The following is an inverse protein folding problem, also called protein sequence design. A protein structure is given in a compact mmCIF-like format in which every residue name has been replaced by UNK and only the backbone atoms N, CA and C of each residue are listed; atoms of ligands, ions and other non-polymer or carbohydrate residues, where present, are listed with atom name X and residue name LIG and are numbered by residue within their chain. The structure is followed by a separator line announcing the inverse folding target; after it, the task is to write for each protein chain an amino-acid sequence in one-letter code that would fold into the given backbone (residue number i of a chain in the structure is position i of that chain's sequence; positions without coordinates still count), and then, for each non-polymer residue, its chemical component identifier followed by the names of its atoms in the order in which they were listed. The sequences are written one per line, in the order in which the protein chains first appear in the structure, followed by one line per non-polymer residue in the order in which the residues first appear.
data_IF_250957805793
#
_entry.id   IF_250957805793
#
_cell.length_a   1.000
_cell.length_b   1.000
_cell.length_c   1.000
_cell.angle_alpha   90.00
_cell.angle_beta   90.00
_cell.angle_gamma   90.00
#
_symmetry.space_group_name_H-M   'P 1'
#
loop_
_entity.id
_entity.type
_entity.pdbx_description
1 polymer ?
#
# COMPACT_ATOMS: atom_id res chain seq x y z
N UNK A 1 16.12 -9.68 33.46
CA UNK A 1 14.80 -9.86 33.70
C UNK A 1 14.44 -8.58 32.53
N UNK A 2 13.75 -9.00 31.48
CA UNK A 2 13.28 -8.22 30.85
C UNK A 2 11.61 -8.63 30.40
N UNK A 3 10.78 -7.87 30.64
CA UNK A 3 9.25 -7.65 31.12
C UNK A 3 8.75 -6.87 29.46
N UNK A 4 8.02 -8.38 28.90
CA UNK A 4 7.08 -8.07 27.59
C UNK A 4 5.79 -7.82 28.01
N UNK A 5 5.00 -6.28 27.35
CA UNK A 5 3.52 -5.96 27.73
C UNK A 5 3.06 -6.37 26.21
N UNK A 6 2.51 -7.41 26.31
CA UNK A 6 2.09 -7.70 24.49
C UNK A 6 0.31 -6.99 25.10
N UNK A 7 -0.16 -6.39 23.87
CA UNK A 7 -1.34 -5.95 23.33
C UNK A 7 -1.43 -6.37 21.88
N UNK A 8 -2.36 -7.94 22.23
CA UNK A 8 -3.80 -8.56 21.25
C UNK A 8 -3.13 -9.15 20.30
N UNK A 9 -2.93 -10.83 19.83
CA UNK A 9 -3.53 -11.37 19.00
C UNK A 9 -3.73 -11.64 17.44
N UNK A 10 -2.53 -12.58 17.29
CA UNK A 10 -2.38 -13.16 15.81
C UNK A 10 -1.41 -14.36 16.12
N UNK A 11 -1.16 -15.73 16.21
CA UNK A 11 -0.60 -16.33 16.42
C UNK A 11 1.14 -15.88 15.27
N UNK A 12 2.12 -16.15 15.34
CA UNK A 12 3.45 -16.36 14.12
C UNK A 12 3.88 -17.98 14.49
N UNK A 13 3.67 -18.31 13.95
CA UNK A 13 4.44 -20.11 13.69
C UNK A 13 5.91 -20.01 13.61
N UNK A 14 6.54 -20.33 14.00
CA UNK A 14 8.12 -20.75 13.94
C UNK A 14 8.73 -22.26 13.49
N UNK A 15 9.38 -22.18 12.43
CA UNK A 15 9.90 -23.48 12.19
C UNK A 15 11.25 -23.40 12.42
N UNK A 16 11.74 -24.31 13.74
CA UNK A 16 12.98 -24.63 13.97
C UNK A 16 14.56 -24.32 13.54
N UNK A 17 15.12 -23.19 13.59
CA UNK A 17 16.62 -23.68 13.45
C UNK A 17 16.98 -23.80 15.07
N UNK A 18 18.00 -24.66 14.64
CA UNK A 18 18.65 -25.55 15.72
C UNK A 18 18.90 -24.49 17.05
N UNK A 19 19.54 -24.94 18.30
CA UNK A 19 19.92 -23.93 19.70
C UNK A 19 20.75 -22.89 19.07
N UNK A 20 20.46 -21.79 19.69
CA UNK A 20 21.37 -20.70 19.74
C UNK A 20 20.82 -19.34 18.99
N UNK A 21 19.46 -19.51 19.08
CA UNK A 21 18.26 -18.51 18.27
C UNK A 21 18.74 -17.31 18.58
N UNK A 22 18.76 -15.71 18.29
CA UNK A 22 18.53 -14.59 18.41
C UNK A 22 16.89 -13.75 17.72
N UNK A 23 16.18 -13.94 18.39
CA UNK A 23 15.17 -13.33 17.76
C UNK A 23 14.97 -11.81 17.85
N UNK A 24 14.68 -11.98 16.05
CA UNK A 24 14.20 -10.42 15.27
C UNK A 24 12.72 -10.23 16.23
N UNK A 25 12.53 -9.32 16.60
CA UNK A 25 10.97 -8.79 17.05
C UNK A 25 10.08 -8.10 15.85
N UNK A 26 9.79 -8.94 15.26
CA UNK A 26 8.43 -8.48 14.37
C UNK A 26 7.46 -8.16 14.79
N UNK A 27 7.33 -6.24 14.22
CA UNK A 27 5.87 -5.94 14.67
C UNK A 27 5.19 -5.89 13.55
N UNK A 28 4.05 -6.11 13.78
CA UNK A 28 2.52 -5.95 12.75
C UNK A 28 1.81 -4.75 13.06
N UNK A 29 2.00 -4.09 12.14
CA UNK A 29 0.95 -2.23 12.69
C UNK A 29 0.37 -2.56 11.28
N UNK A 30 -0.96 -3.28 10.71
CA UNK A 30 -1.75 -2.83 9.89
C UNK A 30 -1.03 -3.59 8.68
N UNK A 31 -0.95 -2.82 7.45
CA UNK A 31 -0.70 -3.50 6.10
C UNK A 31 1.09 -3.56 6.18
N UNK A 32 1.62 -3.03 7.69
CA UNK A 32 2.89 -2.80 7.69
C UNK A 32 3.64 -3.97 8.16
N UNK A 33 4.95 -4.20 8.26
CA UNK A 33 5.97 -5.14 8.43
C UNK A 33 7.34 -4.30 9.12
N UNK A 34 7.46 -4.36 10.36
CA UNK A 34 8.80 -3.71 11.04
C UNK A 34 9.19 -4.92 11.72
N UNK A 35 10.57 -5.03 11.08
CA UNK A 35 11.62 -5.80 11.48
C UNK A 35 12.44 -5.13 12.71
N UNK A 36 13.00 -5.50 13.91
CA UNK A 36 13.36 -5.03 15.24
C UNK A 36 14.23 -6.03 15.42
N UNK A 37 15.49 -6.10 15.50
CA UNK A 37 16.47 -6.39 16.83
C UNK A 37 18.11 -6.65 15.78
N UNK A 38 19.25 -6.79 16.66
CA UNK A 38 20.38 -6.82 16.39
C UNK A 38 20.59 -7.65 17.49
N UNK A 39 20.73 -9.08 17.26
CA UNK A 39 22.61 -9.33 18.25
C UNK A 39 22.69 -10.36 16.44
N UNK A 40 24.29 -9.90 16.72
CA UNK A 40 25.43 -10.43 15.58
C UNK A 40 25.54 -12.20 15.43
N UNK A 41 24.82 -12.66 14.81
CA UNK A 41 25.37 -14.68 14.48
C UNK A 41 25.83 -14.46 13.31
N UNK A 42 27.30 -14.94 13.64
CA UNK A 42 28.69 -15.57 12.52
C UNK A 42 28.26 -16.26 12.26
N UNK A 43 27.83 -17.03 11.45
CA UNK A 43 27.72 -17.70 10.49
C UNK A 43 28.95 -17.96 10.03
N UNK A 44 29.65 -19.24 10.08
CA UNK A 44 30.58 -19.95 9.15
C UNK A 44 30.28 -20.06 7.86
N UNK A 45 30.88 -19.31 7.19
CA UNK A 45 30.80 -19.04 5.97
C UNK A 45 29.54 -18.69 5.31
N UNK A 46 29.11 -18.71 3.84
CA UNK A 46 27.62 -18.05 3.19
C UNK A 46 26.80 -18.72 3.24
N UNK A 47 25.91 -18.38 4.40
CA UNK A 47 24.99 -19.20 4.85
C UNK A 47 23.71 -18.05 4.58
N UNK A 48 22.69 -18.95 4.09
CA UNK A 48 20.93 -18.00 3.52
C UNK A 48 20.18 -18.04 4.84
N UNK A 49 19.80 -17.03 5.62
CA UNK A 49 18.77 -17.11 6.57
C UNK A 49 17.39 -17.18 5.24
N UNK A 50 16.40 -17.70 5.79
CA UNK A 50 14.80 -17.47 5.60
C UNK A 50 13.56 -17.05 6.28
N UNK A 51 12.72 -15.61 6.63
CA UNK A 51 12.04 -16.02 7.69
C UNK A 51 10.29 -15.80 6.71
N UNK A 52 9.40 -16.86 6.42
CA UNK A 52 8.17 -16.91 5.97
C UNK A 52 7.05 -15.71 7.13
N UNK A 53 6.82 -14.54 6.29
CA UNK A 53 5.71 -13.68 7.48
C UNK A 53 4.25 -14.50 6.84
N UNK A 54 3.09 -14.60 7.26
CA UNK A 54 1.76 -14.72 7.22
C UNK A 54 0.87 -13.81 7.48
N UNK A 55 -0.05 -13.44 6.57
CA UNK A 55 -0.54 -12.31 6.53
C UNK A 55 -1.96 -12.88 6.69
N UNK A 56 -2.90 -12.69 7.80
CA UNK A 56 -4.28 -13.17 7.70
C UNK A 56 -5.56 -12.90 6.86
N UNK A 57 -5.26 -11.63 6.74
CA UNK A 57 -6.11 -10.56 5.83
C UNK A 57 -6.13 -10.63 4.44
N UNK A 58 -4.79 -10.74 3.87
CA UNK A 58 -4.13 -10.37 2.51
C UNK A 58 -3.60 -11.23 2.18
N UNK A 59 -3.82 -11.66 0.79
CA UNK A 59 -3.12 -12.75 -0.16
C UNK A 59 -1.68 -13.09 0.48
N UNK A 60 -1.38 -13.53 0.81
CA UNK A 60 0.22 -13.89 1.39
C UNK A 60 1.46 -13.71 1.01
N UNK A 61 1.87 -11.80 1.61
CA UNK A 61 3.04 -11.71 1.65
C UNK A 61 4.31 -12.45 2.07
N UNK A 62 4.58 -13.45 1.73
CA UNK A 62 5.88 -14.37 1.44
C UNK A 62 7.27 -13.98 1.79
N UNK A 63 7.54 -13.37 2.66
CA UNK A 63 9.18 -12.71 2.83
C UNK A 63 9.65 -13.65 3.25
N UNK A 64 10.98 -13.80 2.42
CA UNK A 64 12.58 -14.21 3.13
C UNK A 64 13.41 -13.16 3.17
N UNK A 65 14.17 -13.65 4.04
CA UNK A 65 15.38 -12.78 3.77
C UNK A 65 16.84 -13.40 3.72
N UNK A 66 17.61 -13.53 3.02
CA UNK A 66 18.92 -14.11 3.26
C UNK A 66 19.84 -13.08 3.32
N UNK A 67 20.71 -13.32 4.28
CA UNK A 67 21.78 -12.73 5.32
C UNK A 67 22.97 -13.22 4.48
N UNK A 68 23.96 -12.49 3.61
CA UNK A 68 25.63 -12.69 3.31
C UNK A 68 26.20 -12.03 4.12
N UNK A 69 27.68 -12.21 4.42
CA UNK A 69 28.85 -12.32 5.72
C UNK A 69 29.60 -11.17 5.04
N UNK A 70 29.65 -10.85 4.11
CA UNK A 70 30.30 -9.65 3.14
C UNK A 70 29.73 -8.41 2.40
N UNK A 71 28.39 -8.47 2.08
CA UNK A 71 27.15 -7.74 2.07
C UNK A 71 26.29 -8.34 2.68
N UNK A 72 25.62 -7.32 3.22
CA UNK A 72 24.21 -7.67 3.66
C UNK A 72 23.01 -7.10 2.69
N UNK A 73 23.00 -8.14 1.36
CA UNK A 73 22.06 -7.97 0.33
C UNK A 73 20.76 -8.71 1.06
N UNK A 74 19.75 -8.23 1.05
CA UNK A 74 18.49 -8.32 1.37
C UNK A 74 17.65 -8.68 -0.49
N UNK A 75 16.99 -9.84 -0.60
CA UNK A 75 16.08 -10.00 -1.15
C UNK A 75 14.86 -10.23 -0.81
N UNK A 76 13.79 -9.92 -1.60
CA UNK A 76 12.22 -9.89 -1.21
C UNK A 76 11.54 -11.10 -2.06
N UNK A 77 10.66 -11.74 -1.50
CA UNK A 77 9.51 -12.48 -2.20
C UNK A 77 8.11 -12.20 -1.77
N UNK A 78 7.27 -11.95 -3.11
CA UNK A 78 6.13 -12.16 -2.65
C UNK A 78 4.77 -12.96 -3.16
N UNK A 79 4.33 -13.70 -2.45
CA UNK A 79 3.31 -15.12 -2.30
C UNK A 79 4.07 -16.06 -3.57
N UNK A 80 3.97 -16.10 -4.46
CA UNK A 80 4.14 -17.08 -6.00
C UNK A 80 5.15 -15.87 -6.48
N UNK A 81 5.98 -14.87 -5.99
CA UNK A 81 6.51 -13.84 -6.84
C UNK A 81 8.26 -14.85 -7.25
N UNK A 82 8.83 -14.40 -8.05
CA UNK A 82 10.63 -14.32 -8.31
C UNK A 82 11.08 -13.53 -7.37
N UNK A 83 12.27 -13.30 -6.72
CA UNK A 83 13.01 -13.14 -5.99
C UNK A 83 13.17 -11.96 -6.53
N UNK A 84 13.39 -10.70 -5.65
CA UNK A 84 14.10 -9.67 -6.13
C UNK A 84 15.38 -9.05 -6.37
N UNK A 85 15.66 -8.04 -6.78
CA UNK A 85 17.37 -7.83 -6.81
C UNK A 85 17.86 -7.98 -5.55
N UNK A 86 19.12 -8.04 -4.92
CA UNK A 86 19.22 -7.71 -4.20
C UNK A 86 19.28 -6.11 -3.43
N UNK A 87 19.06 -5.78 -2.61
CA UNK A 87 19.35 -4.51 -1.73
C UNK A 87 20.48 -4.51 -0.54
N UNK A 88 20.72 -3.37 -0.17
CA UNK A 88 21.54 -2.81 1.33
C UNK A 88 20.50 -2.49 2.40
N UNK A 89 20.74 -2.56 3.40
CA UNK A 89 20.62 -2.10 4.32
C UNK A 89 21.45 -1.05 5.35
N UNK A 90 22.39 -0.75 4.54
CA UNK A 90 23.39 0.30 4.70
C UNK A 90 23.12 1.71 5.06
N UNK A 91 21.88 2.28 4.24
CA UNK A 91 21.52 3.25 4.43
C UNK A 91 20.23 3.49 5.50
N UNK A 92 20.48 4.93 6.13
CA UNK A 92 19.34 5.50 7.01
C UNK A 92 18.14 6.49 5.92
N UNK A 93 16.75 6.48 6.07
CA UNK A 93 15.99 7.20 5.47
C UNK A 93 15.08 6.06 4.34
N UNK A 94 14.25 6.52 3.29
CA UNK A 94 13.26 5.61 2.38
C UNK A 94 14.74 4.98 1.35
N UNK A 95 14.70 3.93 1.23
CA UNK A 95 15.46 3.04 0.44
C UNK A 95 14.44 2.89 -0.79
N UNK A 96 13.02 3.19 -0.22
CA UNK A 96 12.97 3.73 -2.12
C UNK A 96 11.93 2.27 -2.28
N UNK A 97 11.54 1.34 -3.87
CA UNK A 97 10.94 0.70 -4.10
C UNK A 97 11.30 -0.50 -4.52
N UNK A 98 11.08 -2.02 -4.05
CA UNK A 98 12.10 -3.23 -4.21
C UNK A 98 10.97 -3.58 -5.29
N UNK A 99 10.97 -3.92 -6.55
CA UNK A 99 10.17 -4.86 -7.46
C UNK A 99 10.91 -6.42 -7.25
N UNK A 100 9.28 -7.12 -7.16
CA UNK A 100 9.19 -8.60 -6.96
C UNK A 100 8.75 -9.23 -8.34
N UNK A 101 9.41 -9.81 -8.98
CA UNK A 101 8.62 -10.27 -10.55
C UNK A 101 7.70 -11.41 -10.17
N UNK A 102 6.52 -11.02 -10.98
CA UNK A 102 6.14 -12.10 -10.98
C UNK A 102 4.92 -12.47 -12.97
N UNK A 103 4.16 -13.75 -12.91
CA UNK A 103 4.25 -14.00 -14.11
C UNK A 103 2.86 -12.66 -14.54
N UNK A 104 2.09 -12.33 -13.92
CA UNK A 104 0.90 -11.16 -14.24
C UNK A 104 1.36 -10.11 -13.81
N UNK A 105 1.24 -9.78 -12.81
CA UNK A 105 1.67 -8.43 -12.35
C UNK A 105 3.30 -8.16 -11.47
N UNK A 106 3.62 -7.13 -11.09
CA UNK A 106 5.23 -6.96 -10.09
C UNK A 106 4.59 -6.67 -9.18
N UNK A 107 5.14 -7.30 -7.70
CA UNK A 107 4.56 -6.67 -6.48
C UNK A 107 6.27 -5.85 -6.33
N UNK A 108 5.19 -4.27 -5.67
CA UNK A 108 6.48 -3.43 -5.42
C UNK A 108 6.31 -3.12 -4.23
N UNK A 109 6.50 -3.53 -3.72
CA UNK A 109 7.35 -3.26 -1.92
C UNK A 109 8.26 -1.95 -1.40
N UNK A 110 7.66 -0.97 -0.98
CA UNK A 110 7.96 -0.14 -0.38
C UNK A 110 9.03 -0.48 1.04
N UNK A 111 10.16 -0.23 0.71
CA UNK A 111 11.08 0.01 1.87
C UNK A 111 11.93 1.30 2.71
N UNK A 112 11.28 1.22 3.57
CA UNK A 112 12.16 2.79 4.76
C UNK A 112 13.08 1.72 5.98
N UNK A 113 13.94 3.04 6.49
CA UNK A 113 15.08 2.07 7.36
C UNK A 113 14.87 3.57 8.06
N UNK A 114 14.74 3.14 9.28
CA UNK A 114 14.70 4.02 10.36
C UNK A 114 15.38 3.92 12.06
N UNK A 115 16.19 5.11 12.42
CA UNK A 115 17.16 4.09 13.57
C UNK A 115 15.40 4.38 14.94
N UNK A 116 15.97 3.43 15.39
CA UNK A 116 15.11 3.23 16.80
C UNK A 116 15.25 4.65 17.62
N UNK A 117 14.34 4.85 18.59
CA UNK A 117 14.36 5.76 19.41
C UNK A 117 15.70 6.39 20.10
N UNK A 118 16.17 4.88 20.95
CA UNK A 118 17.55 5.02 21.33
C UNK A 118 18.96 5.06 20.62
N UNK A 119 18.66 5.00 19.10
CA UNK A 119 19.52 4.93 17.93
C UNK A 119 20.68 3.85 18.07
N UNK A 120 19.77 2.52 18.27
CA UNK A 120 20.59 1.36 18.47
C UNK A 120 20.35 0.24 17.53
N UNK A 121 19.24 0.78 17.27
CA UNK A 121 18.77 -0.39 16.44
C UNK A 121 17.75 0.21 15.05
N UNK A 122 18.15 -0.43 13.72
CA UNK A 122 17.32 -0.30 12.74
C UNK A 122 16.25 -0.84 12.61
N UNK A 123 15.27 -0.10 12.52
CA UNK A 123 14.20 -0.68 11.88
C UNK A 123 13.29 -0.50 10.45
N UNK A 124 13.30 -1.93 9.93
CA UNK A 124 13.06 -1.83 8.78
C UNK A 124 11.80 -2.32 7.93
N UNK A 125 10.90 -0.90 7.63
CA UNK A 125 9.13 -0.97 6.99
C UNK A 125 9.61 -1.44 5.92
N UNK A 126 8.70 -2.45 6.24
CA UNK A 126 8.42 -3.04 4.17
C UNK A 126 6.86 -3.00 4.40
N UNK A 127 6.29 -2.10 3.15
CA UNK A 127 4.60 -2.28 2.99
C UNK A 127 4.57 -2.63 1.58
N UNK A 128 3.70 -2.64 1.05
CA UNK A 128 2.62 -2.75 -0.35
C UNK A 128 3.32 -0.91 -0.75
N UNK A 129 3.59 -1.14 -1.92
CA UNK A 129 3.73 0.60 -2.40
C UNK A 129 2.98 1.10 -2.78
N UNK A 130 1.45 0.92 -3.30
CA UNK A 130 0.41 1.33 -3.73
C UNK A 130 -0.60 0.69 -2.65
N UNK A 131 -1.22 1.92 -1.49
CA UNK A 131 -2.20 1.88 -1.20
C UNK A 131 -3.66 2.37 -1.27
N UNK A 132 -4.26 1.44 -1.14
CA UNK A 132 -6.15 1.91 -1.30
C UNK A 132 -6.38 2.39 0.16
N UNK A 133 -6.98 3.60 0.61
CA UNK A 133 -7.36 3.85 2.02
C UNK A 133 -8.83 4.56 1.89
N UNK A 134 -10.14 3.88 2.62
CA UNK A 134 -11.12 4.17 2.54
C UNK A 134 -11.79 4.84 3.57
N UNK A 135 -11.68 6.20 3.80
CA UNK A 135 -11.85 6.65 4.94
C UNK A 135 -13.56 7.57 5.15
N UNK A 136 -13.99 7.21 3.93
CA UNK A 136 -15.74 7.46 3.24
C UNK A 136 -16.28 6.25 4.31
N UNK A 137 -17.77 7.43 4.37
CA UNK A 137 -18.60 6.03 4.70
C UNK A 137 -19.53 5.16 3.66
N UNK A 138 -19.07 5.21 2.46
CA UNK A 138 -19.33 4.09 1.54
C UNK A 138 -18.62 3.10 1.27
N UNK A 139 -18.99 1.88 1.21
CA UNK A 139 -18.61 0.56 0.39
C UNK A 139 -18.10 1.18 -0.32
N UNK A 140 -16.74 0.99 -1.22
CA UNK A 140 -16.30 0.87 -2.62
C UNK A 140 -15.43 0.10 -3.32
N UNK A 141 -15.48 0.49 -4.64
CA UNK A 141 -15.33 -0.62 -5.71
C UNK A 141 -14.20 0.36 -6.53
N UNK A 142 -13.39 -0.25 -6.13
CA UNK A 142 -12.01 0.57 -7.21
C UNK A 142 -11.31 -0.26 -8.36
N UNK A 143 -11.43 -0.05 -9.81
CA UNK A 143 -11.18 -0.50 -10.43
C UNK A 143 -10.31 0.34 -11.57
N UNK A 144 -9.33 -0.77 -11.99
CA UNK A 144 -8.27 -0.21 -13.13
C UNK A 144 -8.70 0.17 -14.23
N UNK A 145 -8.37 0.99 -15.09
CA UNK A 145 -8.74 1.51 -16.15
C UNK A 145 -8.20 1.71 -17.31
N UNK A 146 -8.49 0.49 -18.28
CA UNK A 146 -7.26 0.00 -19.48
C UNK A 146 -7.45 0.76 -20.75
N UNK A 147 -8.62 1.56 -21.11
CA UNK A 147 -8.46 2.62 -22.43
C UNK A 147 -8.75 4.16 -21.54
N UNK A 148 -8.63 4.97 -22.09
CA UNK A 148 -9.38 6.10 -22.04
C UNK A 148 -10.65 6.66 -22.44
N UNK A 149 -10.96 5.74 -22.93
CA UNK A 149 -12.36 5.48 -23.05
C UNK A 149 -12.74 5.50 -22.09
N UNK A 150 -12.59 4.87 -20.65
CA UNK A 150 -12.89 4.36 -19.48
C UNK A 150 -13.32 2.94 -19.17
N UNK A 151 -12.95 2.19 -19.95
CA UNK A 151 -13.51 0.69 -19.84
C UNK A 151 -12.49 0.22 -18.54
N UNK A 152 -12.95 -0.45 -18.36
CA UNK A 152 -12.50 -1.38 -16.56
C UNK A 152 -12.10 -2.96 -17.02
N UNK A 153 -11.03 -3.28 -16.58
CA UNK A 153 -10.54 -4.67 -16.46
C UNK A 153 -10.79 -5.75 -15.95
N UNK A 154 -12.38 -5.17 -15.95
CA UNK A 154 -13.80 -6.53 -15.50
C UNK A 154 -12.97 -6.66 -13.78
N UNK A 155 -12.02 -6.65 -13.30
CA UNK A 155 -11.34 -6.56 -11.70
C UNK A 155 -11.61 -5.45 -11.00
N UNK A 156 -12.56 -5.34 -9.80
CA UNK A 156 -12.96 -4.39 -8.95
C UNK A 156 -12.11 -5.19 -7.28
N UNK A 157 -11.65 -3.73 -6.75
CA UNK A 157 -11.19 -4.15 -5.66
C UNK A 157 -12.16 -3.61 -4.40
N UNK A 158 -12.89 -4.60 -4.20
CA UNK A 158 -13.58 -3.85 -2.78
C UNK A 158 -13.00 -3.82 -1.34
N UNK A 159 -13.40 -2.44 -0.96
CA UNK A 159 -12.98 -2.00 0.08
C UNK A 159 -13.98 -1.46 0.82
N UNK A 160 -14.06 -1.77 2.52
CA UNK A 160 -15.33 -1.27 3.76
C UNK A 160 -15.06 -0.01 3.88
N UNK A 161 -15.71 0.55 4.63
CA UNK A 161 -15.45 1.65 5.24
C UNK A 161 -14.63 1.57 6.20
N UNK A 162 -13.69 2.84 5.90
CA UNK A 162 -12.52 2.79 7.16
C UNK A 162 -11.61 1.58 7.18
N UNK A 163 -11.37 0.56 6.33
CA UNK A 163 -10.27 -0.35 5.67
C UNK A 163 -9.17 0.63 4.72
N UNK A 164 -8.49 -0.05 4.72
CA UNK A 164 -7.38 0.09 3.94
C UNK A 164 -6.64 -1.24 3.40
N UNK A 165 -6.01 -1.55 1.46
CA UNK A 165 -6.03 -2.56 1.13
C UNK A 165 -4.44 -2.32 0.22
N UNK A 166 -3.60 -2.96 0.10
CA UNK A 166 -2.84 -3.07 -1.10
C UNK A 166 -3.15 -3.05 -2.46
N UNK A 167 -2.83 -2.06 -3.63
CA UNK A 167 -3.00 -2.05 -4.77
C UNK A 167 -1.59 -2.83 -5.53
N UNK A 168 -2.07 -3.55 -6.06
CA UNK A 168 -0.88 -4.22 -6.92
C UNK A 168 -1.38 -3.83 -8.68
N UNK A 169 -1.37 -2.95 -8.86
CA UNK A 169 -1.66 -2.49 -10.06
C UNK A 169 -1.42 -3.31 -11.65
N UNK A 170 -2.26 -3.96 -12.56
CA UNK A 170 -1.97 -4.98 -13.45
C UNK A 170 -1.72 -3.96 -14.79
N UNK A 171 -2.03 -2.90 -14.80
CA UNK A 171 -2.63 -2.14 -16.00
C UNK A 171 -1.13 -1.18 -16.13
N UNK A 172 -0.51 -0.85 -16.75
CA UNK A 172 0.30 0.11 -17.08
C UNK A 172 -0.41 1.60 -17.05
N UNK A 173 -1.76 2.10 -17.24
CA UNK A 173 -2.40 3.10 -17.68
C UNK A 173 -2.04 4.58 -16.53
N UNK A 174 -1.86 3.75 -15.11
CA UNK A 174 -1.83 4.69 -14.04
C UNK A 174 -2.94 5.34 -13.59
N UNK A 175 -4.31 5.13 -14.21
CA UNK A 175 -5.57 5.29 -14.06
C UNK A 175 -6.68 4.29 -13.28
N UNK A 176 -7.18 4.96 -12.06
CA UNK A 176 -8.25 4.48 -11.82
C UNK A 176 -9.59 4.63 -11.69
N UNK A 177 -10.65 4.03 -11.83
CA UNK A 177 -11.84 4.79 -11.29
C UNK A 177 -12.39 3.97 -9.91
N UNK A 178 -13.61 5.17 -8.99
CA UNK A 178 -14.27 4.04 -8.08
C UNK A 178 -15.59 4.04 -8.23
N UNK A 179 -16.51 3.08 -7.76
CA UNK A 179 -17.87 3.13 -7.59
C UNK A 179 -18.68 2.79 -6.45
N UNK A 180 -19.74 3.18 -5.34
CA UNK A 180 -20.42 2.38 -4.55
C UNK A 180 -20.89 1.16 -5.11
N UNK A 181 -20.03 0.26 -3.99
CA UNK A 181 -20.76 -1.06 -3.95
C UNK A 181 -22.03 -0.89 -4.26
N UNK A 182 -22.84 -1.85 -5.30
CA UNK A 182 -23.64 -2.25 -5.89
C UNK A 182 -24.44 -0.90 -6.82
N UNK A 183 -23.62 0.26 -7.13
CA UNK A 183 -23.86 1.26 -8.29
C UNK A 183 -23.44 0.83 -9.43
N UNK A 184 -24.58 1.05 -10.48
CA UNK A 184 -24.03 0.78 -11.91
C UNK A 184 -23.12 1.79 -12.82
N UNK A 185 -23.14 2.77 -12.18
CA UNK A 185 -22.17 3.60 -12.32
C UNK A 185 -21.30 4.06 -11.75
N UNK A 186 -20.06 4.30 -12.54
CA UNK A 186 -18.41 4.69 -11.85
C UNK A 186 -18.41 6.02 -12.70
N UNK A 187 -16.99 6.44 -11.00
CA UNK A 187 -16.75 7.88 -11.32
C UNK A 187 -15.79 8.17 -13.09
N UNK A 188 -15.39 9.06 -13.26
CA UNK A 188 -14.43 9.37 -14.29
C UNK A 188 -13.30 9.08 -13.61
N UNK A 189 -12.28 8.78 -14.41
CA UNK A 189 -10.82 7.94 -14.07
C UNK A 189 -10.37 9.21 -13.15
N UNK A 190 -9.06 9.17 -12.40
CA UNK A 190 -8.22 9.68 -12.04
C UNK A 190 -6.69 8.57 -12.21
N UNK A 191 -5.25 9.79 -11.89
CA UNK A 191 -4.19 9.43 -11.86
C UNK A 191 -3.92 8.80 -10.56
N UNK A 192 -3.60 7.93 -10.26
CA UNK A 192 -2.83 7.22 -9.24
C UNK A 192 -1.34 7.78 -8.94
N UNK A 193 -0.61 7.41 -10.40
CA UNK A 193 0.55 7.72 -10.30
C UNK A 193 1.20 9.48 -10.24
N UNK A 194 0.57 10.21 -10.18
CA UNK A 194 0.56 11.62 -10.30
C UNK A 194 -0.05 12.64 -8.18
N UNK A 195 0.38 12.97 -7.79
CA UNK A 195 0.33 14.04 -7.07
C UNK A 195 -1.07 14.73 -7.07
N UNK A 196 -2.12 14.15 -6.39
CA UNK A 196 -3.49 15.01 -5.99
C UNK A 196 -4.07 15.10 -4.87
N UNK A 197 -4.29 16.78 -4.83
CA UNK A 197 -4.79 17.58 -3.50
C UNK A 197 -5.58 17.45 -3.11
N UNK A 198 -6.84 16.62 -3.54
CA UNK A 198 -8.17 16.69 -3.35
C UNK A 198 -8.91 16.64 -4.51
N UNK A 199 -9.54 15.70 -5.57
CA UNK A 199 -10.25 15.81 -6.46
C UNK A 199 -11.82 14.63 -5.88
N UNK A 200 -12.69 16.00 -6.32
CA UNK A 200 -14.02 15.39 -6.26
C UNK A 200 -14.62 14.53 -7.22
N UNK A 201 -14.86 13.49 -7.05
CA UNK A 201 -15.44 12.52 -7.86
C UNK A 201 -16.73 12.81 -7.71
N UNK A 202 -17.59 12.78 -8.85
CA UNK A 202 -18.87 12.27 -8.84
C UNK A 202 -19.61 11.39 -9.15
N UNK A 203 -20.48 10.68 -7.78
CA UNK A 203 -21.35 9.27 -7.62
C UNK A 203 -22.70 9.51 -7.82
N UNK A 204 -22.98 9.85 -8.79
CA UNK A 204 -24.24 9.97 -9.69
C UNK A 204 -25.05 10.11 -8.12
N UNK A 205 -25.91 8.85 -7.75
CA UNK A 205 -27.24 9.34 -6.78
C UNK A 205 -26.64 9.10 -5.34
N UNK A 206 -25.00 8.83 -5.38
CA UNK A 206 -24.64 8.90 -3.97
C UNK A 206 -24.17 10.33 -4.14
N UNK A 207 -24.05 11.08 -4.06
CA UNK A 207 -23.42 12.81 -4.13
C UNK A 207 -21.75 12.80 -5.18
N UNK A 208 -20.36 12.59 -3.83
CA UNK A 208 -19.62 12.28 -4.20
C UNK A 208 -18.83 12.19 -3.13
N UNK A 209 -17.60 11.46 -3.96
CA UNK A 209 -16.54 11.34 -3.07
C UNK A 209 -14.99 12.04 -3.24
N UNK A 210 -14.28 12.50 -2.26
CA UNK A 210 -13.04 13.47 -2.92
C UNK A 210 -11.61 11.98 -2.62
N UNK A 211 -10.84 12.05 -3.64
CA UNK A 211 -10.14 11.29 -3.94
C UNK A 211 -8.31 12.50 -3.74
N UNK A 212 -7.19 11.69 -2.91
CA UNK A 212 -6.55 12.65 -2.49
C UNK A 212 -5.36 11.29 -2.70
N UNK A 213 -4.15 11.62 -3.51
CA UNK A 213 -3.34 10.66 -3.93
C UNK A 213 -2.20 11.78 -3.58
N UNK A 214 -1.03 10.85 -2.35
CA UNK A 214 0.06 11.04 -1.84
C UNK A 214 0.93 9.99 -2.22
N UNK A 215 1.97 10.79 -2.87
CA UNK A 215 3.10 10.37 -3.25
C UNK A 215 4.25 10.27 -2.81
N UNK A 216 5.29 9.64 -2.21
CA UNK A 216 6.48 9.26 -1.41
C UNK A 216 7.39 8.63 -2.55
N UNK A 217 8.88 8.47 -1.91
CA UNK A 217 9.77 8.24 -2.35
C UNK A 217 10.00 5.88 -1.86
N UNK A 218 8.84 5.48 -1.70
CA UNK A 218 8.26 5.08 -1.02
C UNK A 218 7.32 4.26 -1.11
N UNK A 219 6.60 4.83 -1.06
CA UNK A 219 4.98 4.77 -0.94
C UNK A 219 4.02 5.03 -1.87
N UNK A 220 2.80 5.57 -2.54
CA UNK A 220 1.74 6.07 -2.71
C UNK A 220 0.40 5.63 -2.10
N UNK A 221 -0.38 6.57 -1.78
CA UNK A 221 -1.87 6.31 -0.85
C UNK A 221 -2.64 7.24 -1.57
N UNK A 222 -3.69 6.30 -1.76
CA UNK A 222 -4.85 6.63 -2.51
C UNK A 222 -5.76 6.30 -1.00
N UNK A 223 -6.38 7.95 -0.83
CA UNK A 223 -6.82 7.81 -0.08
C UNK A 223 -8.41 8.56 -0.49
N UNK A 224 -9.85 8.12 0.07
CA UNK A 224 -11.13 8.39 -0.21
C UNK A 224 -11.70 8.85 1.13
N UNK A 225 -12.34 10.17 0.56
CA UNK A 225 -13.23 10.22 2.26
C UNK A 225 -14.13 11.29 1.46
N UNK A 226 -15.21 11.66 2.59
CA UNK A 226 -16.40 11.88 2.16
C UNK A 226 -16.63 13.14 1.91
N UNK A 227 -17.53 13.74 0.73
CA UNK A 227 -17.80 15.17 0.36
C UNK A 227 -18.42 15.41 1.31
N UNK A 228 -18.69 16.70 2.53
CA UNK A 228 -19.10 17.29 3.27
C UNK A 228 -20.19 18.61 2.91
N UNK A 229 -21.34 18.87 3.09
CA UNK A 229 -21.92 20.10 3.12
C UNK A 229 -21.10 21.20 3.43
N UNK A 230 -20.59 22.36 2.80
CA UNK A 230 -19.50 23.26 3.04
C UNK A 230 -18.39 22.99 2.01
N UNK A 231 -18.64 21.80 1.76
CA UNK A 231 -16.86 21.38 0.78
C UNK A 231 -17.03 22.27 -0.20
N UNK A 232 -17.91 22.40 -1.07
CA UNK A 232 -17.42 22.81 -2.46
C UNK A 232 -17.36 24.57 -2.42
N UNK A 233 -16.24 24.77 -2.74
CA UNK A 233 -15.39 26.63 -2.95
C UNK A 233 -16.86 27.17 -3.64
N UNK A 234 -17.40 27.01 -4.15
CA UNK A 234 -18.69 27.57 -5.30
C UNK A 234 -20.13 26.93 -5.02
N UNK A 235 -21.34 27.36 -5.33
CA UNK A 235 -22.25 26.49 -5.53
C UNK A 235 -22.54 27.66 -6.47
N UNK A 236 -23.22 26.90 -7.81
CA UNK A 236 -24.13 27.33 -8.85
C UNK A 236 -25.28 27.17 -8.86
N UNK A 237 -26.55 27.89 -8.70
CA UNK A 237 -27.68 27.56 -8.42
C UNK A 237 -28.27 28.30 -9.84
N UNK A 238 -28.97 27.47 -10.36
CA UNK A 238 -29.88 28.12 -11.90
C UNK A 238 -31.27 28.26 -11.08
N UNK A 239 -31.76 29.26 -10.98
CA UNK A 239 -33.02 29.41 -11.14
C UNK A 239 -34.06 30.14 -12.29
N UNK A 240 -33.49 29.54 -13.44
CA UNK A 240 -34.12 29.74 -14.73
C UNK A 240 -34.96 28.32 -15.13
N UNK A 241 -35.93 28.91 -15.42
CA UNK A 241 -36.82 27.66 -15.60
C UNK A 241 -37.00 26.94 -16.86
N UNK A 242 -36.42 27.50 -17.91
CA UNK A 242 -35.78 27.63 -19.31
C UNK A 242 -34.61 27.98 -19.69
N UNK A 243 -33.82 27.96 -19.17
CA UNK A 243 -32.18 28.51 -19.73
C UNK A 243 -31.13 27.40 -19.28
N UNK A 244 -30.97 26.16 -20.00
CA UNK A 244 -29.76 25.11 -19.75
C UNK A 244 -28.67 26.54 -19.50
N UNK A 245 -27.77 26.02 -18.37
CA UNK A 245 -26.46 27.14 -18.08
C UNK A 245 -25.85 26.13 -18.43
N UNK A 246 -24.46 26.13 -19.27
CA UNK A 246 -23.29 25.18 -19.37
C UNK A 246 -21.82 25.85 -18.70
N UNK A 247 -21.74 25.32 -17.89
CA UNK A 247 -19.85 25.87 -17.17
C UNK A 247 -18.80 24.87 -17.56
N UNK A 248 -17.80 25.26 -17.45
CA UNK A 248 -16.25 24.14 -17.67
C UNK A 248 -15.35 25.01 -16.47
N UNK A 249 -14.73 24.35 -15.68
CA UNK A 249 -13.83 24.48 -15.09
C UNK A 249 -12.83 24.54 -16.20
N UNK A 250 -11.41 25.78 -16.47
CA UNK A 250 -10.74 25.40 -17.18
C UNK A 250 -9.35 25.31 -16.12
N UNK A 251 -8.72 23.81 -16.28
CA UNK A 251 -7.16 23.69 -15.83
C UNK A 251 -6.43 23.75 -16.58
N UNK A 252 -5.96 25.31 -16.19
CA UNK A 252 -4.63 25.84 -16.77
C UNK A 252 -3.33 25.21 -17.08
#
# INVERSE_FOLDING_TARGET
SVSFSFLSEGGVSFSSLSEGACLSVLSLKGACLSVSNSVSQTFPGNQTASFKVFFPLLDQLLLSVTLGVVFLQLQLCVSTSSWSDGFSLDTVGSYGCVRCPANTMDYLVGVSIQMSSFNLTKMVTMSPFFTLVNKSSYELEVGEVQTEEGSVNGKWHYISSTECLPLWPELITGNLCVRVVGSDSKSKSFFFNKQDNGTLLGMDQYGGVIVDVNISDNSTVISFTDYYDGAAPALIVNHTPWVVITYRQRLD
#
